data_IF_433111230512
#
_entry.id   IF_433111230512
#
_cell.length_a   1.000
_cell.length_b   1.000
_cell.length_c   1.000
_cell.angle_alpha   90.00
_cell.angle_beta   90.00
_cell.angle_gamma   90.00
#
_symmetry.space_group_name_H-M   'P 1'
#
loop_
_entity.id
_entity.type
_entity.pdbx_description
1 polymer ?
#
# COMPACT_ATOMS: atom_id res chain seq x y z
N UNK A 1 13.98 -7.34 12.11
CA UNK A 1 14.94 -6.73 13.17
C UNK A 1 13.66 -6.93 14.51
N UNK A 2 14.41 -7.13 15.90
CA UNK A 2 13.12 -7.19 16.85
C UNK A 2 12.71 -6.00 17.62
N UNK A 3 11.47 -5.95 18.20
CA UNK A 3 11.14 -5.16 18.48
C UNK A 3 11.69 -4.15 19.72
N UNK A 4 13.19 -4.62 20.44
CA UNK A 4 14.04 -3.83 20.98
C UNK A 4 14.44 -2.91 20.79
N UNK A 5 15.09 -3.17 19.34
CA UNK A 5 15.94 -2.91 18.72
C UNK A 5 15.39 -1.37 17.72
N UNK A 6 13.58 -1.83 17.44
CA UNK A 6 12.97 -1.04 16.53
C UNK A 6 12.41 0.05 17.85
N UNK A 7 12.01 -0.25 18.42
CA UNK A 7 11.78 0.72 19.79
C UNK A 7 13.08 1.75 20.17
N UNK A 8 14.40 1.20 20.65
CA UNK A 8 15.27 2.37 20.38
C UNK A 8 15.83 2.96 19.17
N UNK A 9 15.42 2.58 18.29
CA UNK A 9 15.51 3.41 16.68
C UNK A 9 14.12 4.76 17.01
N UNK A 10 13.32 4.31 17.12
CA UNK A 10 12.40 5.09 16.88
C UNK A 10 12.10 6.65 18.59
N UNK A 11 12.89 6.52 19.22
CA UNK A 11 13.23 6.67 20.42
C UNK A 11 14.27 7.97 19.95
N UNK A 12 14.88 7.71 19.36
CA UNK A 12 16.15 8.45 18.87
C UNK A 12 15.19 9.63 18.51
N UNK A 13 16.77 11.09 18.75
CA UNK A 13 15.94 12.66 18.71
C UNK A 13 15.99 12.21 16.80
N UNK A 14 14.69 12.71 16.55
CA UNK A 14 14.60 12.90 15.25
C UNK A 14 15.13 13.23 13.96
N UNK A 15 16.44 14.05 14.14
CA UNK A 15 17.07 14.29 13.37
C UNK A 15 18.22 13.23 13.10
N UNK A 16 18.82 12.53 13.62
CA UNK A 16 19.38 11.40 14.16
C UNK A 16 19.06 10.22 13.50
N UNK A 17 18.06 10.15 13.51
CA UNK A 17 17.38 8.82 13.45
C UNK A 17 16.90 9.28 11.62
N UNK A 18 16.78 10.39 11.29
CA UNK A 18 16.54 10.81 9.75
C UNK A 18 18.02 10.49 9.12
N UNK A 19 18.98 11.03 9.68
CA UNK A 19 20.60 11.17 9.07
C UNK A 19 20.68 9.47 9.01
N UNK A 20 20.44 9.19 9.75
CA UNK A 20 20.63 7.33 9.98
C UNK A 20 19.85 6.25 8.79
N UNK A 21 18.36 7.04 8.42
CA UNK A 21 17.58 6.37 7.66
C UNK A 21 17.80 6.61 6.29
N UNK A 22 18.42 7.99 5.60
CA UNK A 22 19.19 8.66 4.92
C UNK A 22 19.97 8.44 4.14
N UNK A 23 21.23 7.53 5.45
CA UNK A 23 22.50 6.82 4.94
C UNK A 23 21.90 5.09 4.58
N UNK A 24 20.92 4.49 4.86
CA UNK A 24 20.49 3.85 4.73
C UNK A 24 20.29 3.70 3.17
N UNK A 25 19.25 4.31 3.02
CA UNK A 25 18.90 4.92 1.60
C UNK A 25 19.52 4.62 0.55
N UNK A 26 20.29 5.77 1.08
CA UNK A 26 21.62 5.99 0.00
C UNK A 26 22.43 5.05 -0.30
N UNK A 27 22.47 4.12 0.60
CA UNK A 27 23.33 2.52 0.22
C UNK A 27 22.50 1.59 -0.28
N UNK A 28 21.05 1.76 -0.55
CA UNK A 28 20.10 0.60 -1.49
C UNK A 28 19.49 1.08 -2.92
N UNK A 29 19.58 2.51 -2.54
CA UNK A 29 18.64 3.58 -3.62
C UNK A 29 19.49 4.65 -4.23
N UNK A 30 18.95 5.35 -5.59
CA UNK A 30 19.78 6.72 -5.96
C UNK A 30 18.43 6.86 -5.45
N UNK A 31 19.50 8.45 -4.32
CA UNK A 31 18.32 9.18 -3.90
C UNK A 31 17.58 10.14 -4.06
N UNK A 32 17.13 10.86 -5.66
CA UNK A 32 16.99 11.19 -6.63
C UNK A 32 15.80 10.46 -6.71
N UNK A 33 15.82 8.82 -6.81
CA UNK A 33 14.68 8.29 -7.61
C UNK A 33 13.55 7.80 -6.79
N UNK A 34 11.83 8.38 -7.23
CA UNK A 34 10.70 8.33 -6.98
C UNK A 34 9.93 6.85 -7.66
N UNK A 35 9.70 5.71 -7.28
CA UNK A 35 8.47 4.96 -8.25
C UNK A 35 7.29 5.64 -7.92
N UNK A 36 6.55 5.71 -9.43
CA UNK A 36 5.19 6.32 -10.03
C UNK A 36 4.48 5.21 -9.91
N UNK A 37 3.28 4.63 -8.91
CA UNK A 37 2.08 3.71 -9.12
C UNK A 37 0.88 3.96 -9.50
N UNK A 38 0.36 3.54 -10.32
CA UNK A 38 -1.23 4.20 -10.60
C UNK A 38 -2.21 3.42 -9.96
N UNK A 39 -3.13 3.37 -9.24
CA UNK A 39 -3.76 2.74 -8.78
C UNK A 39 -5.37 2.47 -9.42
N UNK A 40 -6.24 1.70 -9.33
CA UNK A 40 -7.60 1.55 -10.21
C UNK A 40 -8.66 0.63 -9.42
N UNK A 41 -9.29 1.15 -8.90
CA UNK A 41 -10.85 0.30 -7.99
C UNK A 41 -10.91 -0.08 -9.70
N UNK A 42 -10.62 -1.99 -9.73
CA UNK A 42 -11.56 -2.35 -11.00
C UNK A 42 -12.79 -3.05 -10.50
N UNK A 43 -12.97 -3.08 -9.28
CA UNK A 43 -14.27 -3.41 -8.25
C UNK A 43 -14.70 -2.66 -7.21
N UNK A 44 -15.77 -1.49 -6.69
CA UNK A 44 -15.84 -1.05 -6.11
C UNK A 44 -17.42 -1.26 -5.24
N UNK A 45 -17.11 -0.88 -3.98
CA UNK A 45 -17.72 -1.21 -3.00
C UNK A 45 -18.29 -2.75 -2.59
N UNK A 46 -19.17 -2.69 -1.28
CA UNK A 46 -20.11 -4.29 -0.97
C UNK A 46 -19.06 -5.24 -0.89
N UNK A 47 -17.69 -4.63 -0.23
CA UNK A 47 -17.08 -6.04 0.24
C UNK A 47 -18.09 -6.65 1.72
N UNK A 48 -17.58 -7.95 2.01
CA UNK A 48 -18.56 -8.35 3.13
C UNK A 48 -17.25 -8.28 4.43
N UNK A 49 -16.10 -7.13 4.20
CA UNK A 49 -15.72 -7.82 5.72
C UNK A 49 -15.58 -6.44 6.19
N UNK A 50 -15.63 -6.09 7.49
CA UNK A 50 -15.83 -5.46 8.65
C UNK A 50 -14.73 -4.06 8.54
N UNK A 51 -13.81 -4.56 8.11
CA UNK A 51 -12.66 -3.33 8.14
C UNK A 51 -12.98 -1.76 8.51
N UNK A 52 -12.92 -1.62 10.02
CA UNK A 52 -13.57 -0.38 10.79
C UNK A 52 -13.18 1.05 9.78
N UNK A 53 -11.91 0.98 8.90
CA UNK A 53 -11.67 1.89 8.14
C UNK A 53 -11.60 2.52 7.11
N UNK A 54 -12.44 1.25 6.12
CA UNK A 54 -13.13 0.54 4.97
C UNK A 54 -14.23 1.46 4.60
N UNK A 55 -13.98 2.25 3.45
CA UNK A 55 -15.57 2.58 3.00
C UNK A 55 -15.90 1.79 1.70
N UNK A 56 -15.39 0.98 1.67
CA UNK A 56 -15.86 -0.49 0.60
C UNK A 56 -16.90 -1.51 0.86
N UNK A 57 -16.92 -1.36 2.76
CA UNK A 57 -17.78 -2.18 3.25
C UNK A 57 -18.90 -2.14 3.17
N UNK A 58 -19.37 -3.50 3.29
CA UNK A 58 -21.08 -3.36 3.40
C UNK A 58 -22.01 -3.58 4.64
N UNK A 59 -20.84 -3.32 5.46
CA UNK A 59 -21.26 -3.04 6.97
C UNK A 59 -21.56 -1.65 7.39
N UNK A 60 -20.89 -1.21 6.73
CA UNK A 60 -21.05 0.53 6.60
C UNK A 60 -22.17 1.07 5.53
N UNK A 61 -22.51 2.36 5.94
CA UNK A 61 -23.38 3.82 5.40
C UNK A 61 -22.58 4.67 4.80
N UNK A 62 -21.29 4.84 4.12
CA UNK A 62 -20.05 5.72 3.73
C UNK A 62 -20.42 6.45 2.45
N UNK A 63 -22.05 6.10 1.89
CA UNK A 63 -21.46 6.63 0.20
C UNK A 63 -21.20 5.65 -0.79
N UNK A 64 -20.65 5.37 -0.60
CA UNK A 64 -20.01 4.86 -1.57
C UNK A 64 -20.58 3.70 -2.33
N UNK A 65 -20.63 3.98 -3.98
CA UNK A 65 -21.51 3.17 -4.98
C UNK A 65 -20.96 2.25 -5.17
N UNK A 66 -21.73 1.02 -5.06
CA UNK A 66 -21.43 -0.32 -5.51
C UNK A 66 -21.16 -0.38 -7.02
N UNK A 67 -20.12 -0.80 -7.37
CA UNK A 67 -19.79 -0.85 -8.98
C UNK A 67 -19.54 -2.16 -8.87
N UNK A 68 -20.06 -2.69 -10.37
CA UNK A 68 -19.24 -4.06 -10.69
C UNK A 68 -17.90 -4.05 -11.32
N UNK A 69 -17.37 -5.72 -11.61
CA UNK A 69 -16.21 -5.53 -12.40
C UNK A 69 -16.07 -4.60 -13.26
N UNK A 70 -14.85 -4.00 -13.82
CA UNK A 70 -14.94 -3.33 -14.88
C UNK A 70 -14.34 -4.02 -16.13
N UNK A 71 -14.82 -3.78 -17.37
CA UNK A 71 -15.03 -4.36 -18.73
C UNK A 71 -12.75 -4.40 -18.70
N UNK A 72 -12.56 -5.02 -19.56
CA UNK A 72 -11.02 -4.97 -20.20
C UNK A 72 -10.67 -4.17 -20.76
N UNK A 73 -11.55 -3.10 -21.74
CA UNK A 73 -11.31 -2.49 -22.63
C UNK A 73 -11.46 -1.28 -21.25
N UNK A 74 -12.04 -0.98 -20.36
CA UNK A 74 -12.20 0.50 -19.69
C UNK A 74 -10.99 0.67 -18.95
N UNK A 75 -9.96 -0.91 -17.94
CA UNK A 75 -8.70 -1.24 -17.41
C UNK A 75 -7.94 -0.94 -17.98
N UNK A 76 -7.82 -1.25 -19.32
CA UNK A 76 -6.90 -1.15 -20.54
C UNK A 76 -6.57 0.52 -20.83
N UNK A 77 -7.63 1.14 -21.30
CA UNK A 77 -7.53 2.58 -20.88
C UNK A 77 -6.84 3.46 -20.22
N UNK A 78 -7.18 2.83 -18.72
CA UNK A 78 -6.41 3.78 -17.45
C UNK A 78 -4.97 2.90 -17.23
N UNK A 79 -4.99 1.94 -17.53
CA UNK A 79 -3.86 1.19 -17.40
C UNK A 79 -2.53 2.31 -18.81
N UNK A 80 -3.15 2.27 -19.88
CA UNK A 80 -2.48 3.29 -21.18
C UNK A 80 -2.05 4.55 -20.50
N UNK A 81 -2.80 5.16 -20.15
CA UNK A 81 -2.90 6.14 -19.88
C UNK A 81 -2.10 6.55 -18.60
N UNK A 82 -1.95 5.81 -17.24
CA UNK A 82 -1.34 5.83 -16.47
C UNK A 82 0.52 5.54 -16.60
N UNK A 83 0.33 4.61 -17.87
CA UNK A 83 1.74 4.52 -18.54
C UNK A 83 2.83 5.68 -18.92
N UNK A 84 1.22 6.33 -19.81
CA UNK A 84 1.33 7.66 -20.71
C UNK A 84 1.92 8.50 -19.79
N UNK A 85 1.35 9.10 -18.41
CA UNK A 85 1.97 9.62 -17.40
C UNK A 85 3.22 9.48 -16.16
N UNK A 86 3.96 8.28 -17.05
CA UNK A 86 5.24 7.48 -16.41
C UNK A 86 5.11 6.74 -15.39
N UNK A 87 3.90 6.28 -15.20
CA UNK A 87 3.59 5.14 -13.85
C UNK A 87 4.46 3.60 -14.51
N UNK A 88 5.13 3.54 -13.44
CA UNK A 88 5.87 1.76 -13.64
C UNK A 88 5.64 0.94 -13.06
N UNK A 89 4.50 1.28 -11.98
CA UNK A 89 3.31 0.12 -11.92
C UNK A 89 1.91 0.26 -11.79
N UNK A 90 1.19 -0.82 -12.10
CA UNK A 90 -0.38 -0.41 -12.34
C UNK A 90 -0.76 -0.92 -11.23
N UNK A 91 -1.11 -1.09 -10.42
CA UNK A 91 -2.25 -1.28 -9.20
C UNK A 91 -3.68 -1.56 -9.44
N UNK A 92 -4.35 -2.95 -9.15
CA UNK A 92 -5.38 -3.26 -9.42
C UNK A 92 -5.96 -3.77 -8.31
N UNK A 93 -6.94 -3.00 -7.56
CA UNK A 93 -7.95 -3.09 -6.47
C UNK A 93 -9.08 -3.49 -7.03
N UNK A 94 -9.84 -4.66 -5.79
CA UNK A 94 -11.14 -4.97 -5.97
C UNK A 94 -11.56 -5.40 -4.53
N UNK A 95 -12.67 -4.62 -4.36
CA UNK A 95 -14.00 -5.36 -3.04
C UNK A 95 -14.26 -6.14 -2.57
N UNK A 96 -13.19 -7.03 -2.75
CA UNK A 96 -13.79 -8.52 -2.48
C UNK A 96 -13.16 -8.86 -0.76
N UNK A 97 -13.66 -10.11 -0.72
CA UNK A 97 -13.24 -10.60 0.89
C UNK A 97 -12.06 -11.49 0.49
N UNK A 98 -12.50 -12.20 -0.86
CA UNK A 98 -10.84 -13.30 -1.71
C UNK A 98 -11.76 -13.36 -2.68
N UNK A 99 -10.57 -14.24 -3.45
CA UNK A 99 -11.06 -14.71 -5.23
C UNK A 99 -11.07 -16.60 -4.86
N UNK A 100 -11.92 -17.27 -5.45
CA UNK A 100 -11.49 -18.93 -5.47
C UNK A 100 -11.26 -18.80 -7.04
N UNK A 101 -10.37 -20.14 -7.07
CA UNK A 101 -9.97 -21.08 -7.82
C UNK A 101 -11.63 -21.28 -9.08
N UNK A 102 -11.21 -21.25 -10.27
CA UNK A 102 -12.43 -21.23 -11.40
C UNK A 102 -13.68 -20.32 -11.06
N UNK A 103 -14.12 -19.51 -10.18
CA UNK A 103 -14.93 -18.66 -10.31
C UNK A 103 -14.57 -17.77 -11.52
N UNK A 104 -16.18 -17.44 -12.34
CA UNK A 104 -16.43 -17.00 -13.46
C UNK A 104 -15.35 -15.52 -12.94
N UNK A 105 -15.36 -14.34 -11.69
CA UNK A 105 -14.86 -13.47 -11.39
C UNK A 105 -13.60 -13.27 -11.08
N UNK A 106 -13.06 -14.60 -11.26
CA UNK A 106 -11.89 -14.65 -11.16
C UNK A 106 -11.00 -14.89 -12.35
N UNK A 107 -11.67 -15.69 -13.48
CA UNK A 107 -11.34 -16.14 -14.07
C UNK A 107 -11.21 -14.86 -14.99
N UNK A 108 -12.57 -13.62 -15.17
CA UNK A 108 -12.69 -12.42 -15.96
C UNK A 108 -11.11 -11.90 -15.48
N UNK A 109 -10.87 -11.38 -14.39
CA UNK A 109 -9.64 -10.95 -13.15
C UNK A 109 -8.29 -11.40 -13.93
N UNK A 110 -8.31 -12.85 -14.51
CA UNK A 110 -6.52 -13.10 -14.79
C UNK A 110 -6.95 -12.60 -16.11
N UNK A 111 -8.06 -12.79 -16.93
CA UNK A 111 -8.64 -11.75 -18.76
C UNK A 111 -7.56 -10.31 -18.73
N UNK A 112 -8.14 -9.86 -17.42
CA UNK A 112 -7.93 -8.30 -17.60
C UNK A 112 -6.15 -8.46 -17.22
N UNK A 113 -5.67 -9.22 -16.36
CA UNK A 113 -4.00 -9.04 -15.85
C UNK A 113 -3.42 -9.44 -17.03
N UNK A 114 -3.63 -10.75 -17.78
CA UNK A 114 -3.23 -11.03 -18.93
C UNK A 114 -3.24 -9.60 -19.92
N UNK A 115 -3.88 -8.77 -20.61
CA UNK A 115 -3.60 -7.67 -20.87
C UNK A 115 -2.87 -6.51 -20.75
N UNK A 116 -3.23 -6.35 -19.18
CA UNK A 116 -2.28 -5.06 -18.40
C UNK A 116 -0.65 -5.55 -18.58
N UNK A 117 -0.57 -6.73 -18.38
CA UNK A 117 0.62 -7.22 -18.49
C UNK A 117 1.66 -7.49 -19.33
N UNK A 118 0.89 -6.82 -20.70
CA UNK A 118 1.54 -6.79 -22.04
C UNK A 118 1.82 -5.57 -22.50
N UNK A 119 1.87 -3.89 -21.56
CA UNK A 119 2.15 -2.99 -21.57
C UNK A 119 3.35 -2.69 -20.70
N UNK A 120 4.43 -3.78 -20.50
CA UNK A 120 5.17 -3.19 -19.97
C UNK A 120 5.67 -2.56 -19.14
N UNK A 121 4.61 -2.97 -18.09
CA UNK A 121 4.25 -2.22 -16.24
C UNK A 121 4.52 -3.31 -15.67
N UNK A 122 5.02 -2.90 -14.53
CA UNK A 122 4.77 -3.81 -12.88
C UNK A 122 2.99 -4.31 -13.22
N UNK A 123 2.56 -5.11 -12.98
CA UNK A 123 1.40 -5.07 -12.32
C UNK A 123 1.04 -6.06 -10.83
N UNK A 124 0.39 -5.03 -10.69
CA UNK A 124 0.49 -5.32 -9.05
C UNK A 124 -1.43 -5.64 -9.13
N UNK A 125 -1.79 -6.37 -8.00
CA UNK A 125 -3.24 -6.43 -7.51
C UNK A 125 -3.48 -6.34 -5.88
N UNK A 126 -4.52 -6.37 -5.81
CA UNK A 126 -5.31 -6.69 -4.24
C UNK A 126 -6.59 -7.07 -4.98
N UNK A 127 -6.96 -8.94 -4.74
CA UNK A 127 -8.20 -9.20 -4.43
C UNK A 127 -8.72 -10.04 -3.53
N UNK A 128 -8.36 -9.37 -2.12
CA UNK A 128 -8.61 -10.29 -0.86
C UNK A 128 -7.68 -11.24 -0.28
N UNK A 129 -8.17 -12.59 -0.08
CA UNK A 129 -7.66 -13.61 0.49
C UNK A 129 -7.51 -14.38 -0.91
N UNK A 130 -6.30 -15.21 -0.75
CA UNK A 130 -5.80 -16.15 -1.79
C UNK A 130 -4.72 -17.33 -1.43
N UNK A 131 -5.33 -18.49 -1.66
CA UNK A 131 -4.82 -19.39 -1.28
C UNK A 131 -3.46 -19.78 -2.50
N UNK A 132 -3.09 -21.13 -2.68
CA UNK A 132 -1.39 -21.46 -3.77
C UNK A 132 -2.01 -21.36 -4.65
N UNK A 133 -3.27 -21.94 -4.83
CA UNK A 133 -3.67 -22.09 -6.51
C UNK A 133 -4.02 -20.77 -6.95
N UNK A 134 -4.99 -19.88 -6.59
CA UNK A 134 -4.82 -18.58 -7.27
C UNK A 134 -3.86 -17.92 -7.07
N UNK A 135 -2.77 -18.02 -6.27
CA UNK A 135 -1.37 -17.10 -6.62
C UNK A 135 -0.86 -17.66 -7.72
N UNK A 136 -0.75 -18.78 -7.75
CA UNK A 136 -0.15 -19.60 -8.91
C UNK A 136 -0.12 -18.85 -10.40
N UNK A 137 -1.61 -18.83 -10.52
CA UNK A 137 -2.99 -18.59 -11.66
C UNK A 137 -2.14 -16.66 -12.08
N UNK A 138 -2.24 -16.30 -10.60
CA UNK A 138 -2.17 -14.97 -10.85
C UNK A 138 -0.78 -14.18 -11.10
N UNK A 139 0.03 -15.46 -10.44
CA UNK A 139 2.12 -15.18 -11.58
C UNK A 139 2.06 -15.61 -12.76
N UNK A 140 1.15 -17.03 -13.03
CA UNK A 140 1.27 -17.21 -14.65
C UNK A 140 0.64 -16.31 -15.86
N UNK A 141 -0.51 -15.66 -14.80
CA UNK A 141 -1.33 -14.30 -15.87
C UNK A 141 -0.35 -13.23 -16.09
N UNK A 142 0.69 -13.05 -15.23
CA UNK A 142 1.91 -11.77 -15.09
C UNK A 142 2.03 -10.74 -14.20
N UNK A 143 0.92 -11.28 -12.96
CA UNK A 143 1.38 -10.32 -11.37
C UNK A 143 2.95 -10.31 -11.01
N UNK A 144 3.05 -8.97 -11.12
CA UNK A 144 4.61 -9.44 -10.60
C UNK A 144 4.43 -9.43 -8.88
N UNK A 145 3.36 -8.31 -8.59
CA UNK A 145 3.61 -7.85 -7.02
C UNK A 145 1.93 -8.55 -6.59
N UNK A 146 1.74 -8.85 -5.32
CA UNK A 146 0.78 -8.64 -4.46
C UNK A 146 0.21 -7.97 -3.50
N UNK A 147 -0.48 -7.02 -3.43
CA UNK A 147 -0.51 -5.95 -1.85
C UNK A 147 -1.90 -7.00 -1.64
N UNK A 148 -1.08 -6.85 0.30
CA UNK A 148 -2.33 -7.68 1.09
C UNK A 148 -1.54 -7.04 2.18
N UNK A 149 -1.78 -6.27 2.77
CA UNK A 149 -1.47 -5.23 4.06
C UNK A 149 -1.86 -6.14 5.33
N UNK A 150 -0.97 -5.76 6.53
CA UNK A 150 -1.31 -6.80 7.48
C UNK A 150 -1.86 -5.40 8.52
N UNK A 151 -1.86 -4.33 7.97
CA UNK A 151 -3.47 -3.43 8.02
C UNK A 151 -2.04 -2.63 9.48
N UNK A 152 -1.85 -3.50 10.93
CA UNK A 152 -1.31 -2.76 12.18
C UNK A 152 -1.09 -3.88 13.08
N UNK A 153 -0.57 -3.79 14.22
CA UNK A 153 0.06 -5.10 15.22
C UNK A 153 -1.39 -6.29 15.23
N UNK A 154 -0.29 -7.54 15.10
CA UNK A 154 -1.47 -8.75 15.39
C UNK A 154 -2.36 -8.61 17.04
N UNK A 155 -2.03 -7.90 17.83
CA UNK A 155 -2.41 -7.39 19.04
C UNK A 155 -3.83 -6.65 18.94
N UNK A 156 -3.41 -5.39 17.95
CA UNK A 156 -4.48 -4.25 17.55
C UNK A 156 -5.41 -4.75 16.30
N UNK A 157 -5.08 -5.59 16.12
CA UNK A 157 -5.73 -6.39 14.64
C UNK A 157 -7.23 -6.17 14.77
N UNK A 158 -7.41 -7.18 15.85
CA UNK A 158 -9.08 -8.07 16.49
C UNK A 158 -10.25 -6.20 16.84
N UNK A 159 -9.33 -5.12 17.18
CA UNK A 159 -10.05 -4.10 17.23
C UNK A 159 -10.41 -3.17 16.18
N UNK A 160 -10.21 -3.66 14.99
CA UNK A 160 -10.46 -3.23 13.31
C UNK A 160 -11.13 -4.05 12.87
N UNK A 161 -10.88 -5.34 12.77
CA UNK A 161 -11.67 -6.47 12.48
C UNK A 161 -11.74 -7.51 12.69
N UNK A 162 -13.36 -7.98 12.75
CA UNK A 162 -13.81 -9.37 12.75
C UNK A 162 -13.75 -9.95 12.41
N UNK A 163 -14.24 -10.23 10.85
CA UNK A 163 -14.53 -10.87 9.69
C UNK A 163 -13.52 -11.89 9.47
N UNK A 164 -12.37 -12.00 9.87
CA UNK A 164 -11.00 -12.49 9.50
C UNK A 164 -10.11 -12.37 10.34
N UNK A 165 -9.00 -13.24 10.46
CA UNK A 165 -8.12 -12.75 11.62
C UNK A 165 -6.94 -12.66 10.62
N UNK A 166 -5.51 -12.16 11.82
CA UNK A 166 -4.59 -11.72 11.52
C UNK A 166 -4.02 -12.79 10.65
N UNK A 167 -3.94 -14.32 11.49
CA UNK A 167 -3.50 -15.31 10.37
C UNK A 167 -4.33 -15.19 8.63
N UNK A 168 -5.44 -15.15 9.00
CA UNK A 168 -5.92 -15.61 7.28
C UNK A 168 -5.00 -14.30 6.10
N UNK A 169 -4.29 -13.30 7.16
CA UNK A 169 -3.55 -12.03 6.19
C UNK A 169 -1.95 -12.42 6.09
N UNK A 170 -1.66 -13.94 7.08
CA UNK A 170 -0.11 -13.82 6.98
C UNK A 170 -0.24 -15.69 6.17
N UNK A 171 -0.93 -15.90 5.75
CA UNK A 171 -1.58 -17.02 5.31
C UNK A 171 -2.08 -16.73 3.76
N UNK A 172 -2.07 -15.37 3.16
CA UNK A 172 -1.99 -15.17 1.77
C UNK A 172 -0.84 -15.16 1.84
N UNK A 173 -0.44 -14.03 2.65
CA UNK A 173 1.28 -13.81 2.49
C UNK A 173 2.22 -14.70 2.03
N UNK A 174 1.85 -15.60 2.65
CA UNK A 174 2.38 -17.08 2.53
C UNK A 174 2.35 -17.75 1.16
N UNK A 175 1.11 -18.04 0.76
CA UNK A 175 0.78 -18.04 -0.37
C UNK A 175 1.35 -17.65 -1.36
N UNK A 176 1.58 -15.85 -2.00
CA UNK A 176 1.86 -15.06 -2.64
C UNK A 176 3.77 -14.91 -2.43
N UNK A 177 4.46 -15.64 -1.40
CA UNK A 177 5.23 -15.86 -1.23
C UNK A 177 5.76 -16.95 -2.00
N UNK A 178 5.12 -18.14 -2.08
CA UNK A 178 5.39 -19.33 -2.42
C UNK A 178 5.31 -19.33 -4.17
N UNK A 179 4.52 -18.81 -4.41
CA UNK A 179 4.54 -18.29 -5.97
C UNK A 179 5.30 -17.51 -6.65
N UNK A 180 5.85 -16.98 -6.20
CA UNK A 180 7.39 -16.28 -6.36
C UNK A 180 6.93 -14.56 -7.03
N UNK A 181 5.77 -14.52 -6.30
CA UNK A 181 5.43 -12.78 -6.71
C UNK A 181 6.09 -11.79 -5.48
N UNK A 182 6.35 -10.83 -5.74
CA UNK A 182 6.50 -9.89 -4.78
C UNK A 182 5.35 -10.10 -3.83
N UNK A 183 5.93 -9.40 -2.22
CA UNK A 183 4.87 -8.88 -1.49
C UNK A 183 4.81 -7.53 -1.33
N UNK A 184 3.40 -7.10 -1.18
CA UNK A 184 3.66 -5.20 -1.01
C UNK A 184 2.55 -5.60 0.18
N UNK A 185 3.29 -5.27 0.62
CA UNK A 185 2.63 -5.11 2.40
C UNK A 185 2.80 -3.68 3.35
N UNK A 186 2.42 -3.76 3.83
CA UNK A 186 2.22 -2.28 5.17
C UNK A 186 1.17 -2.33 6.08
N UNK A 187 0.95 -1.20 6.46
CA UNK A 187 -0.18 -0.85 7.10
C UNK A 187 -0.90 0.70 7.37
N UNK A 188 -1.42 0.75 8.03
CA UNK A 188 -2.43 1.98 8.14
C UNK A 188 -2.05 2.45 10.06
N UNK A 189 -1.70 3.95 10.13
CA UNK A 189 -1.38 4.50 11.16
C UNK A 189 -2.63 5.55 11.24
N UNK A 190 -2.90 6.01 12.56
CA UNK A 190 -4.03 7.16 12.87
C UNK A 190 -5.42 6.24 13.46
N UNK A 191 -4.98 4.87 13.47
CA UNK A 191 -6.47 4.37 13.78
C UNK A 191 -6.88 4.14 15.11
N UNK A 192 -5.94 4.68 15.89
CA UNK A 192 -6.17 4.69 17.52
C UNK A 192 -4.85 3.71 18.24
N UNK A 193 -4.32 2.82 17.05
CA UNK A 193 -2.66 2.39 17.92
C UNK A 193 -2.14 3.08 18.41
N UNK A 194 -1.30 2.35 19.09
CA UNK A 194 -0.43 3.00 20.27
C UNK A 194 1.48 2.65 18.81
N UNK A 195 1.94 3.47 19.59
CA UNK A 195 3.70 3.32 19.32
C UNK A 195 4.07 2.18 19.20
N UNK A 196 3.86 1.51 20.34
CA UNK A 196 3.89 -0.07 20.58
C UNK A 196 3.64 -1.00 19.25
N UNK A 197 2.30 -0.56 18.86
CA UNK A 197 1.18 -1.54 17.43
C UNK A 197 1.93 -0.82 16.42
N UNK A 198 2.61 -0.22 16.06
CA UNK A 198 3.26 0.42 15.23
C UNK A 198 4.46 -0.47 15.18
N UNK A 199 4.92 -0.72 15.98
CA UNK A 199 6.87 -1.36 15.70
C UNK A 199 6.68 -2.66 16.02
N UNK A 200 5.61 -3.02 16.33
CA UNK A 200 5.00 -4.55 16.46
C UNK A 200 5.06 -4.94 14.70
N UNK A 201 4.06 -4.14 14.38
CA UNK A 201 3.73 -4.25 13.12
C UNK A 201 5.06 -4.31 12.07
N UNK A 202 5.86 -3.62 12.72
CA UNK A 202 7.55 -3.40 11.75
C UNK A 202 8.25 -4.68 11.95
N UNK A 203 8.04 -4.90 13.15
CA UNK A 203 8.76 -6.43 13.83
C UNK A 203 8.22 -7.32 12.85
N UNK A 204 7.00 -7.68 12.31
CA UNK A 204 6.25 -8.84 11.40
C UNK A 204 6.50 -8.70 10.32
N UNK A 205 6.67 -7.07 9.83
CA UNK A 205 7.16 -7.18 8.12
C UNK A 205 8.39 -7.47 8.22
N UNK A 206 8.99 -6.59 8.83
CA UNK A 206 10.88 -7.37 8.71
C UNK A 206 11.58 -8.32 8.93
N UNK A 207 10.69 -9.47 9.67
CA UNK A 207 10.78 -11.07 9.83
C UNK A 207 9.90 -11.61 8.72
N UNK A 208 9.23 -11.36 7.70
CA UNK A 208 9.08 -12.15 6.51
C UNK A 208 10.49 -12.66 5.86
N UNK A 209 9.97 -13.68 5.60
CA UNK A 209 11.23 -14.42 4.68
C UNK A 209 10.51 -14.81 3.22
N UNK A 210 11.51 -14.31 1.48
CA UNK A 210 11.66 -13.00 1.78
C UNK A 210 10.60 -11.43 2.70
N UNK A 211 11.60 -10.40 2.96
CA UNK A 211 11.20 -9.80 3.35
C UNK A 211 9.94 -8.65 2.21
N UNK A 212 8.70 -7.73 2.25
CA UNK A 212 8.45 -7.51 1.18
C UNK A 212 8.86 -6.38 0.56
N UNK A 213 8.90 -6.34 -0.55
CA UNK A 213 9.42 -5.27 -1.47
C UNK A 213 8.79 -4.03 -1.77
N UNK A 214 7.47 -4.24 -1.24
CA UNK A 214 6.87 -2.66 -1.40
C UNK A 214 6.13 -2.21 0.16
N UNK A 215 6.68 -1.33 1.06
CA UNK A 215 5.95 -1.19 2.29
C UNK A 215 4.95 0.15 2.23
N UNK A 216 3.80 0.00 1.64
CA UNK A 216 3.09 1.02 2.20
C UNK A 216 2.76 1.18 3.39
N UNK A 217 3.12 2.73 3.55
CA UNK A 217 2.50 3.55 4.88
C UNK A 217 1.35 4.37 4.54
N UNK A 218 0.02 3.98 5.37
CA UNK A 218 -0.89 4.95 4.80
C UNK A 218 -1.46 5.26 6.13
N UNK A 219 -1.31 6.90 6.14
CA UNK A 219 -2.30 7.47 7.27
C UNK A 219 -4.10 7.42 6.94
N UNK A 220 -4.42 6.93 8.57
CA UNK A 220 -6.22 6.80 7.96
C UNK A 220 -6.88 8.24 7.61
N UNK A 221 -7.56 8.11 6.47
CA UNK A 221 -8.59 8.84 5.99
C UNK A 221 -10.08 8.84 6.60
N UNK A 222 -10.06 9.27 7.73
CA UNK A 222 -11.49 9.26 8.86
C UNK A 222 -12.48 9.76 7.87
N UNK A 223 -13.31 8.70 7.29
CA UNK A 223 -14.50 9.07 6.77
C UNK A 223 -15.60 8.98 7.09
N UNK A 224 -16.82 9.66 6.74
CA UNK A 224 -18.47 9.76 7.18
C UNK A 224 -18.55 8.43 7.43
N UNK A 225 -19.80 7.60 8.20
CA UNK A 225 -19.97 6.36 8.27
C UNK A 225 -19.31 5.36 8.51
N UNK A 226 -17.94 5.59 8.49
CA UNK A 226 -17.14 4.54 9.28
C UNK A 226 -16.81 4.49 10.30
N UNK A 227 -16.57 3.59 11.25
CA UNK A 227 -16.37 3.45 12.59
C UNK A 227 -14.98 4.14 13.16
N UNK A 228 -14.15 4.45 12.35
CA UNK A 228 -12.85 5.43 12.75
C UNK A 228 -13.22 7.07 11.75
N UNK A 229 -14.13 7.09 11.63
CA UNK A 229 -14.43 8.59 11.13
C UNK A 229 -14.15 10.50 12.07
N UNK A 230 -13.97 9.87 13.65
CA UNK A 230 -13.89 11.25 14.23
C UNK A 230 -12.46 10.72 14.56
N UNK A 231 -11.07 10.03 14.36
CA UNK A 231 -10.19 9.59 14.25
C UNK A 231 -9.17 10.55 14.16
N UNK A 232 -8.50 11.56 15.14
CA UNK A 232 -7.54 12.63 14.63
C UNK A 232 -6.52 12.52 13.28
N UNK A 233 -6.46 13.60 13.39
CA UNK A 233 -5.16 13.25 11.82
C UNK A 233 -3.58 12.64 12.69
N UNK A 234 -3.52 12.29 12.19
CA UNK A 234 -1.74 11.65 12.15
C UNK A 234 -1.11 12.72 12.03
N UNK A 235 0.19 13.11 13.48
CA UNK A 235 1.27 14.13 13.67
C UNK A 235 1.87 13.64 12.45
N UNK A 236 3.03 14.61 12.17
CA UNK A 236 3.51 14.60 10.28
C UNK A 236 5.01 14.02 11.29
N UNK A 237 5.30 14.24 12.43
CA UNK A 237 6.57 13.76 12.65
C UNK A 237 6.71 11.94 13.14
N UNK A 238 5.64 12.04 13.58
CA UNK A 238 5.21 10.37 14.26
C UNK A 238 5.36 9.72 12.53
N UNK A 239 4.36 10.32 11.77
CA UNK A 239 4.72 9.69 10.56
C UNK A 239 5.99 9.67 9.96
N UNK A 240 6.89 10.53 10.13
CA UNK A 240 8.56 10.55 9.22
C UNK A 240 9.29 9.76 9.88
N UNK A 241 8.88 9.83 11.36
CA UNK A 241 9.61 8.70 11.95
C UNK A 241 9.40 7.48 12.23
N UNK A 242 8.50 6.95 11.52
CA UNK A 242 8.00 5.34 11.01
C UNK A 242 8.69 5.36 9.58
N UNK A 243 7.93 5.82 8.73
CA UNK A 243 9.54 6.16 7.49
C UNK A 243 10.75 5.44 7.91
N UNK A 244 11.39 6.83 8.50
CA UNK A 244 12.69 6.55 9.04
C UNK A 244 12.98 4.55 9.64
N UNK A 245 12.08 4.78 10.14
CA UNK A 245 12.45 3.24 11.23
C UNK A 245 12.17 2.18 10.28
N UNK A 246 11.10 2.38 9.29
CA UNK A 246 10.81 1.40 7.95
C UNK A 246 12.11 1.34 7.09
N UNK A 247 12.70 2.48 6.73
CA UNK A 247 13.64 2.08 5.56
C UNK A 247 15.17 1.30 6.25
N UNK A 248 15.29 1.98 7.78
CA UNK A 248 16.51 1.15 8.51
C UNK A 248 15.82 -0.10 8.95
N UNK A 249 14.91 -0.83 8.70
CA UNK A 249 14.28 -2.24 9.56
C UNK A 249 14.36 -2.90 7.80
N UNK A 250 14.26 -2.25 7.21
CA UNK A 250 13.60 -2.85 5.56
C UNK A 250 14.33 -2.32 4.42
N UNK A 251 15.77 -2.00 4.11
CA UNK A 251 16.39 -1.36 3.41
C UNK A 251 16.46 -0.87 1.79
N UNK A 252 16.19 -2.61 1.42
CA UNK A 252 15.56 -2.66 0.00
C UNK A 252 14.28 -2.65 -0.29
N UNK A 253 13.16 -2.27 0.61
CA UNK A 253 11.89 -2.15 0.72
C UNK A 253 11.53 -0.67 -0.17
N UNK A 254 10.69 -1.08 -1.50
CA UNK A 254 9.82 0.39 -1.19
C UNK A 254 9.09 1.17 -0.70
N UNK A 255 9.33 1.61 0.03
CA UNK A 255 9.03 3.11 1.03
C UNK A 255 7.79 3.90 0.51
N UNK A 256 6.26 3.46 0.28
CA UNK A 256 5.49 4.30 -0.29
C UNK A 256 5.00 5.11 0.34
N UNK A 257 4.82 6.18 0.37
CA UNK A 257 4.02 6.91 0.63
C UNK A 257 2.64 7.27 0.31
N UNK A 258 1.64 6.63 1.00
CA UNK A 258 0.05 6.11 0.51
C UNK A 258 -1.09 6.94 0.61
N UNK A 259 -1.98 6.17 1.27
CA UNK A 259 -3.25 7.35 1.52
C UNK A 259 -3.15 8.14 2.40
N UNK A 260 -3.60 9.08 2.79
CA UNK A 260 -3.50 10.37 3.37
C UNK A 260 -2.64 11.22 2.78
N UNK A 261 -1.69 11.15 1.92
CA UNK A 261 -0.66 12.01 1.47
C UNK A 261 -1.33 13.45 1.08
N UNK A 262 -2.86 13.96 0.79
CA UNK A 262 -3.45 14.63 0.36
C UNK A 262 -3.52 15.67 1.42
N UNK A 263 -3.30 15.70 2.75
CA UNK A 263 -3.47 16.05 4.17
C UNK A 263 -1.90 16.33 4.49
N UNK A 264 -1.29 16.28 3.83
CA UNK A 264 0.34 16.70 4.33
C UNK A 264 0.89 17.63 3.68
N UNK A 265 1.25 18.51 4.20
CA UNK A 265 1.69 19.87 3.53
C UNK A 265 3.14 19.22 2.71
N UNK A 266 4.00 20.41 1.84
CA UNK A 266 4.79 19.97 0.66
C UNK A 266 5.77 19.78 1.64
N UNK A 267 6.14 20.74 2.76
CA UNK A 267 7.42 19.92 3.82
C UNK A 267 6.76 18.93 4.37
N UNK A 268 5.93 18.72 4.53
CA UNK A 268 5.98 16.98 5.24
C UNK A 268 6.16 16.36 4.38
N UNK A 269 5.60 16.48 3.32
CA UNK A 269 6.09 15.19 2.33
C UNK A 269 7.24 15.29 1.72
N UNK A 270 8.14 16.22 1.84
CA UNK A 270 9.49 16.65 1.83
C UNK A 270 10.16 15.99 3.06
N UNK A 271 9.87 16.07 4.11
CA UNK A 271 10.49 15.20 5.04
C UNK A 271 10.49 13.41 5.17
N UNK A 272 9.11 13.30 4.42
CA UNK A 272 8.83 12.05 4.16
C UNK A 272 9.58 11.49 3.46
N UNK A 273 10.31 11.64 2.33
CA UNK A 273 11.09 11.64 1.38
C UNK A 273 12.25 11.34 1.26
N UNK A 274 12.99 12.94 2.48
CA UNK A 274 13.96 12.77 3.13
C UNK A 274 14.51 11.85 3.84
N UNK A 275 13.02 11.22 4.78
CA UNK A 275 13.35 10.45 5.69
C UNK A 275 13.32 8.67 5.35
N UNK A 276 13.64 8.87 3.49
CA UNK A 276 13.19 7.29 3.18
C UNK A 276 12.34 6.93 2.05
N UNK A 277 11.01 7.63 2.46
CA UNK A 277 10.11 7.31 1.65
C UNK A 277 10.32 7.37 -0.23
N UNK A 278 10.50 6.46 -1.13
CA UNK A 278 10.71 6.34 -2.58
C UNK A 278 9.54 5.91 -3.44
N UNK A 279 8.41 5.45 -3.26
CA UNK A 279 7.35 5.25 -3.66
C UNK A 279 5.99 6.42 -3.38
N UNK A 280 5.32 6.86 -4.70
CA UNK A 280 4.11 7.04 -3.80
C UNK A 280 2.76 6.78 -5.17
N UNK A 281 1.95 6.58 -4.15
CA UNK A 281 0.54 6.34 -5.76
C UNK A 281 0.91 7.80 -6.03
N UNK A 282 0.66 7.70 -7.61
CA UNK A 282 0.32 8.94 -8.96
C UNK A 282 -0.89 8.90 -9.61
N UNK A 283 -1.40 10.10 -9.73
CA UNK A 283 -2.80 10.46 -10.50
C UNK A 283 -3.86 10.53 -9.96
N UNK A 284 -5.19 10.68 -10.34
CA UNK A 284 -5.94 11.39 -9.91
C UNK A 284 -6.70 11.04 -8.78
N UNK A 285 -7.10 9.65 -8.45
CA UNK A 285 -7.79 9.13 -7.87
C UNK A 285 -7.03 7.95 -6.99
N UNK A 286 -7.11 7.62 -5.52
CA UNK A 286 -6.83 6.19 -5.19
C UNK A 286 -8.12 5.35 -5.20
N UNK A 287 -8.39 4.12 -4.74
CA UNK A 287 -9.59 3.47 -4.35
C UNK A 287 -11.05 4.64 -4.65
N UNK A 288 -11.05 5.02 -3.70
CA UNK A 288 -12.10 5.54 -3.13
C UNK A 288 -12.26 7.08 -2.76
N UNK A 289 -10.79 7.82 -3.17
CA UNK A 289 -10.82 9.08 -2.36
C UNK A 289 -9.73 9.61 -3.47
N UNK A 290 -9.77 10.92 -3.52
CA UNK A 290 -9.02 11.92 -4.37
C UNK A 290 -7.50 11.96 -4.01
N UNK A 291 -6.41 11.81 -5.04
CA UNK A 291 -5.75 11.54 -4.22
C UNK A 291 -4.42 13.24 -5.22
N UNK A 292 -3.16 13.78 -4.79
CA UNK A 292 -2.87 14.96 -5.51
C UNK A 292 -3.05 14.73 -6.97
N UNK A 293 -3.35 16.19 -7.41
CA UNK A 293 -3.07 16.08 -9.16
C UNK A 293 -2.05 15.78 -9.43
N UNK A 294 -1.90 15.13 -10.81
CA UNK A 294 -0.61 14.78 -11.20
C UNK A 294 0.51 15.99 -11.44
N UNK A 295 -0.06 17.04 -11.87
CA UNK A 295 0.74 18.16 -11.90
C UNK A 295 1.33 19.08 -10.88
N UNK A 296 0.88 18.04 -9.66
CA UNK A 296 1.33 19.08 -8.02
C UNK A 296 2.05 18.16 -8.06
N UNK A 297 2.23 16.99 -8.21
CA UNK A 297 3.24 16.02 -8.05
C UNK A 297 4.43 15.88 -8.63
N UNK A 298 4.73 16.41 -10.07
CA UNK A 298 5.41 16.44 -11.28
C UNK A 298 5.99 17.54 -10.66
N UNK A 299 5.12 18.74 -10.06
CA UNK A 299 5.80 20.23 -9.45
C UNK A 299 6.45 20.05 -8.32
N UNK A 300 5.86 19.27 -7.26
CA UNK A 300 6.97 18.90 -5.76
C UNK A 300 7.88 18.48 -6.44
N UNK A 301 7.85 16.84 -6.93
CA UNK A 301 9.17 16.17 -7.23
C UNK A 301 10.25 17.01 -7.55
N UNK A 302 9.84 18.07 -8.68
CA UNK A 302 10.81 18.90 -9.95
C UNK A 302 11.57 20.01 -8.81
N UNK A 303 10.83 20.68 -7.83
CA UNK A 303 11.42 21.49 -7.07
C UNK A 303 12.35 20.67 -6.05
N UNK A 304 12.08 19.35 -5.59
CA UNK A 304 12.84 18.53 -4.54
C UNK A 304 13.88 17.83 -5.33
N UNK A 305 14.53 18.27 -6.87
CA UNK A 305 14.90 17.39 -7.61
C UNK A 305 14.89 15.83 -7.80
N UNK A 306 13.69 15.28 -7.69
CA UNK A 306 13.52 14.25 -7.97
C UNK A 306 12.69 13.53 -8.71
N UNK A 307 13.22 12.54 -9.07
CA UNK A 307 12.88 12.63 -10.57
C UNK A 307 12.14 10.57 -10.36
N UNK A 308 11.21 10.52 -11.77
CA UNK A 308 10.85 9.49 -11.87
C UNK A 308 11.67 7.88 -12.09
N UNK A 309 12.27 6.85 -11.32
CA UNK A 309 12.54 5.61 -11.36
C UNK A 309 12.40 5.38 -12.89
N UNK A 310 13.59 5.51 -13.77
CA UNK A 310 13.98 4.75 -15.11
C UNK A 310 13.38 3.48 -15.19
#
# INVERSE_FOLDING_TARGET
MKFPELSALYRQPLFDLISQSRAVHLRHWRGEEVQRCSLLSIKTGGCSEDCAYCTQSSHYSTGVQREELLSVETVLKAARRARAQGATRFCMGAAWRGVSDGSEKFERVLGIIREVSQLGMEVCVTLGEIGPAEARKLRAAGVTAYNHNIDTSPEFYPEIVSTHTFQNRLDTIAAVQQSGMSVCCGGIIGMGESETDRLRMLEVLSNFDPPPESVPINCLMPMPGTPLADQPPVDIFELVRLIAVTRIALPKARVRLAAGRTRLSREGQALCFFAGANSIFYGDKLLTVKNPAADVDVTLLRELGLHVES
#
